data_IF_756310714296
#
_entry.id   IF_756310714296
#
_cell.length_a   1.000
_cell.length_b   1.000
_cell.length_c   1.000
_cell.angle_alpha   90.00
_cell.angle_beta   90.00
_cell.angle_gamma   90.00
#
_symmetry.space_group_name_H-M   'P 1'
#
loop_
_entity.id
_entity.type
_entity.pdbx_description
1 polymer ?
#
# COMPACT_ATOMS: atom_id res chain seq x y z
N UNK A 1 -7.20 -4.57 -7.01
CA UNK A 1 -7.22 -4.94 -5.85
C UNK A 1 -8.08 -3.50 -5.09
N UNK A 2 -8.76 -3.64 -3.79
CA UNK A 2 -9.51 -2.46 -2.89
C UNK A 2 -8.91 -2.86 -1.41
N UNK A 3 -8.71 -1.87 -0.73
CA UNK A 3 -8.95 -1.79 0.39
C UNK A 3 -8.24 -0.23 1.05
N UNK A 4 -7.74 -0.30 1.91
CA UNK A 4 -7.50 0.52 2.82
C UNK A 4 -6.14 0.58 3.72
N UNK A 5 -5.80 1.57 2.99
CA UNK A 5 -4.13 2.18 3.78
C UNK A 5 -4.04 1.97 5.63
N UNK A 6 -3.40 1.06 6.11
CA UNK A 6 -3.11 0.78 7.44
C UNK A 6 -1.88 1.25 7.74
N UNK A 7 -0.88 1.54 7.04
CA UNK A 7 0.03 1.89 7.45
C UNK A 7 0.95 2.95 6.85
N UNK A 8 1.75 3.73 7.01
CA UNK A 8 2.75 4.36 6.34
C UNK A 8 4.43 4.30 7.00
N UNK A 9 5.07 4.28 6.41
CA UNK A 9 6.53 5.08 6.73
C UNK A 9 7.35 6.23 5.65
N UNK A 10 7.19 7.08 6.12
CA UNK A 10 7.63 8.26 5.40
C UNK A 10 9.10 8.55 5.39
N UNK A 11 9.90 7.96 6.47
CA UNK A 11 11.26 7.79 5.88
C UNK A 11 12.03 6.99 4.46
N UNK A 12 11.03 5.60 4.50
CA UNK A 12 11.84 4.61 3.87
C UNK A 12 11.24 4.26 2.53
N UNK A 13 9.75 5.57 2.65
CA UNK A 13 8.37 5.26 1.25
C UNK A 13 8.03 4.20 1.53
N UNK A 14 7.72 3.27 2.41
CA UNK A 14 6.75 2.13 2.47
C UNK A 14 5.15 2.47 2.61
N UNK A 15 4.44 1.32 2.65
CA UNK A 15 2.93 0.93 2.39
C UNK A 15 2.73 -0.14 3.19
N UNK A 16 1.46 -0.42 3.72
CA UNK A 16 0.64 -1.35 4.06
C UNK A 16 -0.66 -1.01 3.96
N UNK A 17 -1.54 -1.81 2.82
CA UNK A 17 -2.16 -1.95 2.86
C UNK A 17 -3.50 -2.85 2.86
N UNK A 18 -4.47 -3.06 4.13
CA UNK A 18 -5.19 -4.18 4.16
C UNK A 18 -6.56 -4.34 2.88
N UNK A 19 -6.60 -5.51 2.82
CA UNK A 19 -7.42 -5.90 1.56
C UNK A 19 -8.16 -7.16 2.50
N UNK A 20 -9.52 -7.79 1.57
CA UNK A 20 -10.51 -8.80 2.21
C UNK A 20 -9.50 -10.17 2.50
N UNK A 21 -7.88 -9.68 1.92
CA UNK A 21 -7.59 -11.02 1.74
C UNK A 21 -5.96 -10.94 2.86
N UNK A 22 -5.89 -9.96 3.67
CA UNK A 22 -4.87 -10.15 3.99
C UNK A 22 -3.87 -8.30 4.23
N UNK A 23 -2.74 -7.99 4.38
CA UNK A 23 -2.02 -7.20 4.08
C UNK A 23 -1.38 -7.52 3.05
N UNK A 24 -0.83 -6.26 2.39
CA UNK A 24 -0.31 -6.05 1.06
C UNK A 24 0.92 -4.67 1.47
N UNK A 25 1.82 -5.17 0.98
CA UNK A 25 3.21 -4.19 1.37
C UNK A 25 3.65 -3.70 0.03
N UNK A 26 4.02 -2.76 -0.12
CA UNK A 26 4.56 -1.77 -1.29
C UNK A 26 5.20 -0.89 -0.77
N UNK A 27 6.14 -0.16 -1.63
CA UNK A 27 6.99 0.92 -2.05
C UNK A 27 6.61 2.13 -2.85
N UNK A 28 6.40 3.25 -2.75
CA UNK A 28 5.51 4.22 -2.89
C UNK A 28 6.13 5.57 -2.21
N UNK A 29 6.12 6.61 -2.99
CA UNK A 29 6.09 7.86 -2.75
C UNK A 29 5.18 7.75 -1.54
N UNK A 30 4.77 8.61 -0.14
CA UNK A 30 3.75 7.88 0.58
C UNK A 30 3.59 9.49 1.07
N UNK A 31 4.27 10.47 0.89
CA UNK A 31 4.22 11.96 1.46
C UNK A 31 3.23 12.40 1.25
N UNK A 32 2.09 12.45 0.32
CA UNK A 32 0.82 12.77 0.05
C UNK A 32 -0.27 11.77 0.29
N UNK A 33 -0.17 10.21 0.99
CA UNK A 33 -1.19 9.55 1.61
C UNK A 33 -1.52 9.28 3.12
N UNK A 34 -2.33 9.02 3.26
CA UNK A 34 -3.09 9.01 4.74
C UNK A 34 -3.26 7.63 5.10
N UNK A 35 -3.59 7.28 6.21
CA UNK A 35 -3.86 5.85 7.11
C UNK A 35 -5.32 6.14 7.45
N UNK A 36 -6.35 4.99 7.16
CA UNK A 36 -7.49 5.11 6.41
C UNK A 36 -8.35 5.62 5.37
N UNK A 37 -7.14 5.93 4.42
CA UNK A 37 -7.68 6.00 3.12
C UNK A 37 -7.99 4.86 2.11
N UNK A 38 -9.42 5.21 2.04
CA UNK A 38 -9.50 4.02 1.09
C UNK A 38 -9.00 4.03 -0.68
N UNK A 39 -8.52 3.06 -0.72
CA UNK A 39 -7.89 3.05 -2.27
C UNK A 39 -8.71 1.68 -3.34
N UNK A 40 -8.27 1.58 -4.69
CA UNK A 40 -8.84 0.55 -5.87
C UNK A 40 -7.16 0.83 -6.54
N UNK A 41 -7.08 -0.69 -6.46
CA UNK A 41 -5.86 -0.46 -7.59
C UNK A 41 -5.98 -1.22 -8.61
N UNK A 42 -4.91 -1.76 -9.71
CA UNK A 42 -4.72 -2.73 -10.86
C UNK A 42 -3.54 -3.16 -10.87
N UNK A 43 -3.49 -4.25 -10.42
CA UNK A 43 -2.42 -4.85 -10.44
C UNK A 43 -1.79 -4.73 -11.72
N UNK A 44 -0.95 -4.44 -12.27
CA UNK A 44 0.33 -4.50 -13.62
C UNK A 44 1.42 -5.54 -13.53
N UNK A 45 1.15 -6.20 -14.50
CA UNK A 45 1.77 -7.68 -14.76
C UNK A 45 3.57 -7.12 -14.24
N UNK A 46 3.81 -6.20 -14.28
CA UNK A 46 5.47 -5.79 -13.92
C UNK A 46 5.87 -5.62 -12.07
N UNK A 47 4.99 -5.73 -11.32
CA UNK A 47 5.19 -5.61 -10.35
C UNK A 47 5.27 -4.48 -9.67
N UNK A 48 4.05 -3.45 -10.50
CA UNK A 48 4.09 -2.25 -10.24
C UNK A 48 2.13 -2.08 -9.94
N UNK A 49 1.23 -1.42 -9.19
CA UNK A 49 0.15 -0.60 -9.09
C UNK A 49 0.05 0.49 -8.61
N UNK A 50 -0.65 0.83 -9.96
CA UNK A 50 -1.85 1.91 -9.49
C UNK A 50 -2.93 1.79 -8.52
N UNK A 51 -2.98 2.93 -7.52
CA UNK A 51 -3.74 3.12 -6.79
C UNK A 51 -4.07 4.20 -6.98
N UNK A 52 -5.60 4.04 -6.74
CA UNK A 52 -6.51 5.58 -6.82
C UNK A 52 -7.22 5.93 -5.34
N UNK A 53 -7.02 6.66 -4.81
CA UNK A 53 -7.70 7.47 -4.07
C UNK A 53 -9.16 7.73 -4.41
N UNK A 54 -9.96 6.90 -3.21
CA UNK A 54 -11.33 6.17 -3.61
C UNK A 54 -12.07 7.87 -3.25
N UNK A 55 -11.75 8.86 -2.36
CA UNK A 55 -11.93 10.02 -2.06
C UNK A 55 -11.85 11.44 -2.83
N UNK A 56 -10.39 11.32 -3.22
CA UNK A 56 -10.17 12.55 -4.14
C UNK A 56 -10.11 12.41 -5.78
N UNK A 57 -10.15 10.89 -6.18
CA UNK A 57 -9.25 10.85 -7.64
C UNK A 57 -7.83 10.82 -7.74
N UNK A 58 -7.15 10.83 -6.83
CA UNK A 58 -5.15 10.74 -7.14
C UNK A 58 -4.98 9.65 -7.06
N UNK A 59 -4.17 9.40 -8.03
CA UNK A 59 -3.35 8.47 -8.62
C UNK A 59 -2.03 7.97 -7.73
N UNK A 60 -1.66 7.34 -7.19
CA UNK A 60 -0.45 6.45 -6.66
C UNK A 60 0.12 5.59 -7.39
N UNK A 61 1.72 5.54 -7.58
CA UNK A 61 2.04 4.48 -8.27
C UNK A 61 3.15 3.92 -7.41
N UNK A 62 2.64 2.39 -6.87
CA UNK A 62 3.08 1.52 -5.97
C UNK A 62 4.05 0.15 -6.52
N UNK A 63 4.70 0.33 -6.26
CA UNK A 63 5.66 -1.27 -6.55
C UNK A 63 5.65 -2.33 -5.52
N UNK A 64 4.78 -3.23 -6.08
CA UNK A 64 4.24 -4.33 -4.53
C UNK A 64 5.45 -5.89 -4.30
N UNK A 65 5.60 -5.64 -3.32
CA UNK A 65 6.87 -6.89 -3.29
C UNK A 65 6.20 -7.89 -2.56
N UNK A 66 5.25 -7.69 -1.89
CA UNK A 66 4.72 -8.79 -1.31
C UNK A 66 3.17 -9.01 -1.00
N UNK A 67 2.03 -9.88 -1.91
CA UNK A 67 0.87 -9.44 -2.14
C UNK A 67 0.53 -10.34 -0.80
N UNK A 68 -0.88 -10.15 -0.17
CA UNK A 68 -1.34 -11.21 0.70
C UNK A 68 -0.38 -11.93 2.05
N UNK A 69 0.13 -10.78 2.68
CA UNK A 69 0.74 -11.34 4.02
C UNK A 69 0.53 -11.32 5.51
N UNK A 70 0.84 -11.91 6.39
CA UNK A 70 0.09 -11.38 8.32
C UNK A 70 0.36 -9.91 7.65
N UNK A 71 -0.91 -9.86 9.61
CA UNK A 71 -0.06 -8.60 10.07
C UNK A 71 0.87 -7.87 10.46
N UNK A 72 1.67 -9.17 10.83
CA UNK A 72 2.85 -8.68 11.86
C UNK A 72 3.90 -8.95 10.89
N UNK A 73 4.16 -9.44 10.09
CA UNK A 73 4.44 -9.28 8.67
C UNK A 73 4.82 -8.40 7.89
N UNK A 74 3.44 -7.61 7.64
CA UNK A 74 3.25 -6.49 6.99
C UNK A 74 3.86 -5.12 8.38
N UNK A 75 3.90 -5.52 9.37
CA UNK A 75 4.32 -4.59 10.09
C UNK A 75 5.97 -4.76 10.19
N UNK A 76 6.62 -5.82 10.14
CA UNK A 76 8.00 -5.84 10.18
C UNK A 76 8.71 -5.38 8.87
N UNK A 77 8.06 -5.32 7.89
CA UNK A 77 8.48 -5.38 6.70
C UNK A 77 8.16 -3.56 6.63
N UNK A 78 6.97 -2.97 7.27
CA UNK A 78 6.92 -1.71 7.68
C UNK A 78 8.35 -0.87 8.46
N UNK A 79 8.49 -1.26 9.22
CA UNK A 79 9.80 -0.85 10.30
C UNK A 79 11.15 -1.37 10.24
N UNK A 80 11.29 -2.27 8.78
CA UNK A 80 12.53 -2.82 8.98
C UNK A 80 13.37 -1.13 7.53
N UNK A 81 14.31 -0.66 8.31
CA UNK A 81 15.12 -0.05 8.14
C UNK A 81 16.62 -0.51 7.76
#
# INVERSE_FOLDING_TARGET
MRGTIAGLNEKDNKIIIRTDFGYTYGIADVSYMKVNQLVSGDLRSNGFEILTNLNSGDDFVVEIEAYDCSHEAAILLLDRG
#
